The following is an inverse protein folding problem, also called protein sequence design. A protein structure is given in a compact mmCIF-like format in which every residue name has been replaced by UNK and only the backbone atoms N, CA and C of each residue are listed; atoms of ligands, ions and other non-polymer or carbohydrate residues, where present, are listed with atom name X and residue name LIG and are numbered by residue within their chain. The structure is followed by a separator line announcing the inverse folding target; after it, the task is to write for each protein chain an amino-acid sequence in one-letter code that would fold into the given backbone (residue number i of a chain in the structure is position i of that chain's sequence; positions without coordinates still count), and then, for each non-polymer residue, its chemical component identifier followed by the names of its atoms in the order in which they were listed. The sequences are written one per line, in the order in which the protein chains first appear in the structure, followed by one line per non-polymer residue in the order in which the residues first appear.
data_IF_138459328346
#
_entry.id   IF_138459328346
#
_cell.length_a   1.000
_cell.length_b   1.000
_cell.length_c   1.000
_cell.angle_alpha   90.00
_cell.angle_beta   90.00
_cell.angle_gamma   90.00
#
_symmetry.space_group_name_H-M   'P 1'
#
loop_
_entity.id
_entity.type
_entity.pdbx_description
1 polymer ?
#
# COMPACT_ATOMS: atom_id res chain seq x y z
N UNK A 1 -23.18 35.21 -8.40
CA UNK A 1 -21.87 34.69 -9.24
C UNK A 1 -21.90 33.60 -7.98
N UNK A 2 -21.49 32.41 -8.77
CA UNK A 2 -20.83 31.23 -7.98
C UNK A 2 -19.84 31.40 -7.84
N UNK A 3 -19.40 31.49 -7.03
CA UNK A 3 -17.44 30.95 -6.07
C UNK A 3 -16.97 30.11 -6.84
N UNK A 4 -16.67 30.13 -7.88
CA UNK A 4 -15.53 28.68 -8.04
C UNK A 4 -14.52 28.67 -6.99
N UNK A 5 -14.86 27.76 -6.05
CA UNK A 5 -14.05 27.49 -5.30
C UNK A 5 -13.13 26.01 -5.94
N UNK A 6 -11.89 27.05 -6.31
CA UNK A 6 -11.12 26.22 -6.91
C UNK A 6 -10.31 25.22 -5.90
N UNK A 7 -10.76 23.50 -6.33
CA UNK A 7 -10.32 22.74 -5.53
C UNK A 7 -8.99 22.26 -6.51
N UNK A 8 -7.85 22.47 -5.59
CA UNK A 8 -6.45 21.87 -6.42
C UNK A 8 -6.15 20.30 -6.04
N UNK A 9 -4.97 19.94 -7.28
CA UNK A 9 -5.45 18.43 -6.82
C UNK A 9 -4.75 18.22 -5.30
N UNK A 10 -3.62 18.96 -4.81
CA UNK A 10 -3.25 18.40 -3.59
C UNK A 10 -4.13 18.66 -2.79
N UNK A 11 -5.18 19.39 -2.54
CA UNK A 11 -6.19 19.77 -1.45
C UNK A 11 -7.16 18.21 -1.84
N UNK A 12 -7.47 17.75 -2.76
CA UNK A 12 -8.00 16.52 -2.85
C UNK A 12 -7.20 15.46 -2.60
N UNK A 13 -5.91 15.39 -3.02
CA UNK A 13 -5.05 14.27 -2.54
C UNK A 13 -4.95 14.00 -0.92
N UNK A 14 -4.50 15.15 -0.38
CA UNK A 14 -4.43 15.47 0.80
C UNK A 14 -5.81 14.95 2.06
N UNK A 15 -7.01 15.26 1.42
CA UNK A 15 -8.16 14.87 1.88
C UNK A 15 -8.39 13.18 1.52
N UNK A 16 -8.02 12.32 0.18
CA UNK A 16 -8.15 10.95 0.46
C UNK A 16 -6.91 10.73 0.83
N UNK A 17 -5.70 11.30 1.34
CA UNK A 17 -4.81 10.64 2.59
C UNK A 17 -5.34 10.04 3.63
N UNK A 18 -5.89 11.59 4.45
CA UNK A 18 -6.39 11.60 5.29
C UNK A 18 -7.89 10.22 5.93
N UNK A 19 -8.25 9.75 4.44
CA UNK A 19 -9.69 9.17 4.30
C UNK A 19 -8.78 7.88 4.15
N UNK A 20 -8.02 7.40 3.58
CA UNK A 20 -7.17 6.41 3.62
C UNK A 20 -6.44 5.69 5.02
N UNK A 21 -5.88 6.64 5.57
CA UNK A 21 -5.40 6.47 7.29
C UNK A 21 -6.47 6.64 7.96
N UNK A 22 -7.70 6.50 7.81
CA UNK A 22 -9.13 7.14 8.89
C UNK A 22 -9.67 5.38 8.76
N UNK A 23 -9.93 5.23 7.28
CA UNK A 23 -10.93 4.30 6.88
C UNK A 23 -10.80 3.47 5.87
N UNK A 24 -9.62 3.36 5.53
CA UNK A 24 -8.71 2.23 4.34
C UNK A 24 -9.35 2.49 2.93
N UNK A 25 -8.77 1.63 2.22
CA UNK A 25 -8.77 1.78 1.13
C UNK A 25 -10.25 1.74 0.37
N UNK A 26 -11.05 1.36 1.00
CA UNK A 26 -12.08 0.57 0.57
C UNK A 26 -13.37 2.39 0.55
N UNK A 27 -12.90 3.11 1.32
CA UNK A 27 -13.43 4.71 1.83
C UNK A 27 -13.42 5.56 0.14
N UNK A 28 -12.18 5.07 -0.34
CA UNK A 28 -11.63 6.07 -1.66
C UNK A 28 -12.37 5.72 -2.19
N UNK A 29 -13.61 6.80 -2.84
CA UNK A 29 -14.17 7.04 -3.59
C UNK A 29 -14.98 8.69 -3.68
N UNK A 30 -15.21 9.11 -4.71
CA UNK A 30 -15.21 10.13 -5.37
C UNK A 30 -16.40 11.14 -4.38
N UNK A 31 -17.61 10.50 -4.31
CA UNK A 31 -18.50 10.64 -2.79
C UNK A 31 -18.04 11.21 -1.46
N UNK A 32 -17.19 9.70 -1.01
CA UNK A 32 -16.58 10.16 0.06
C UNK A 32 -15.62 11.18 0.62
N UNK A 33 -14.76 11.36 -0.72
CA UNK A 33 -13.46 13.02 -0.68
C UNK A 33 -14.45 13.79 -0.39
N UNK A 34 -15.58 14.04 -1.95
CA UNK A 34 -16.28 15.46 -1.85
C UNK A 34 -17.47 15.78 -0.53
N UNK A 35 -17.54 14.90 0.22
CA UNK A 35 -17.85 14.56 1.63
C UNK A 35 -17.35 15.54 2.64
N UNK A 36 -15.86 14.86 2.49
CA UNK A 36 -14.90 15.33 3.40
C UNK A 36 -14.71 17.21 2.78
N UNK A 37 -14.78 17.00 1.50
CA UNK A 37 -14.35 18.97 0.87
C UNK A 37 -15.65 19.75 1.55
N UNK A 38 -16.93 18.81 1.52
CA UNK A 38 -17.62 19.60 1.50
C UNK A 38 -18.43 20.16 0.37
N UNK A 39 -18.16 19.52 -0.61
CA UNK A 39 -18.39 19.96 -2.14
C UNK A 39 -19.40 18.52 -2.62
N UNK A 40 -19.82 19.19 -4.40
CA UNK A 40 -20.26 17.66 -5.25
C UNK A 40 -19.07 17.12 -5.63
N UNK A 41 -19.10 15.98 -6.62
CA UNK A 41 -17.97 15.23 -6.94
C UNK A 41 -17.50 15.86 -8.51
N UNK A 42 -18.25 16.69 -8.66
CA UNK A 42 -18.13 17.75 -10.04
C UNK A 42 -16.42 18.03 -10.10
N UNK A 43 -16.11 19.05 -8.98
CA UNK A 43 -14.97 19.75 -8.26
C UNK A 43 -13.89 18.14 -8.64
N UNK A 44 -14.31 17.20 -8.17
CA UNK A 44 -12.82 16.31 -8.49
C UNK A 44 -12.83 15.89 -9.39
N UNK A 45 -13.80 15.55 -10.74
CA UNK A 45 -13.66 15.16 -11.97
C UNK A 45 -13.07 16.01 -12.90
N UNK A 46 -13.34 17.43 -12.53
CA UNK A 46 -12.66 18.60 -13.23
C UNK A 46 -10.82 18.69 -12.93
N UNK A 47 -10.71 18.17 -12.02
CA UNK A 47 -9.08 17.84 -11.73
C UNK A 47 -8.59 17.08 -12.07
N UNK A 48 -9.21 15.37 -11.61
CA UNK A 48 -9.05 14.05 -12.21
C UNK A 48 -9.62 13.91 -13.27
N UNK A 49 -8.90 13.12 -14.21
CA UNK A 49 -10.00 12.31 -15.55
C UNK A 49 -10.62 11.38 -15.00
N UNK A 50 -10.13 10.37 -13.97
CA UNK A 50 -10.77 9.67 -13.47
C UNK A 50 -10.31 9.24 -11.85
N UNK A 51 -11.40 8.60 -11.40
CA UNK A 51 -10.73 7.69 -9.74
C UNK A 51 -9.70 7.11 -10.07
N UNK A 52 -9.50 6.33 -10.60
CA UNK A 52 -8.27 5.25 -10.60
C UNK A 52 -6.86 6.27 -10.77
N UNK A 53 -7.10 7.51 -11.47
CA UNK A 53 -5.81 8.40 -11.82
C UNK A 53 -5.79 9.04 -10.31
N UNK A 54 -6.51 9.04 -9.69
CA UNK A 54 -6.83 9.89 -8.10
C UNK A 54 -6.17 8.54 -7.27
N UNK A 55 -7.03 7.20 -7.64
CA UNK A 55 -5.56 6.30 -6.81
C UNK A 55 -4.18 6.19 -7.06
N UNK A 56 -3.85 6.25 -8.03
CA UNK A 56 -2.71 6.35 -8.34
C UNK A 56 -1.59 7.23 -7.89
N UNK A 57 -2.18 8.41 -7.76
CA UNK A 57 -1.85 9.58 -7.25
C UNK A 57 -1.38 8.97 -5.37
N UNK A 58 -2.36 8.61 -5.26
CA UNK A 58 -2.54 8.20 -3.16
C UNK A 58 -1.52 7.04 -3.10
N UNK A 59 -1.82 5.97 -3.65
CA UNK A 59 -0.96 4.74 -3.81
C UNK A 59 0.73 5.54 -4.33
N UNK A 60 1.17 5.83 -4.64
CA UNK A 60 2.48 7.07 -4.89
C UNK A 60 2.83 7.57 -3.77
N UNK A 61 1.67 8.50 -3.17
CA UNK A 61 2.30 9.14 -1.89
C UNK A 61 2.38 7.96 -0.77
N UNK A 62 1.67 7.33 0.06
CA UNK A 62 1.07 6.54 0.54
C UNK A 62 2.79 5.28 0.45
N UNK A 63 3.02 5.11 -0.47
CA UNK A 63 4.63 4.32 -0.68
C UNK A 63 5.43 4.60 -0.53
N UNK A 64 5.35 6.14 -0.89
CA UNK A 64 6.30 6.78 -0.52
C UNK A 64 6.66 6.85 0.60
N UNK A 65 5.65 7.18 1.32
CA UNK A 65 5.66 7.54 2.61
C UNK A 65 5.99 6.32 3.75
N UNK A 66 5.86 4.95 3.12
CA UNK A 66 6.24 3.90 3.72
C UNK A 66 7.66 3.92 3.40
N UNK A 67 8.31 4.01 2.19
CA UNK A 67 9.53 3.76 2.05
C UNK A 67 10.78 4.25 2.64
N UNK A 68 10.03 5.75 3.30
CA UNK A 68 10.86 7.15 4.03
C UNK A 68 10.88 6.93 5.53
N UNK A 69 9.89 5.25 5.60
CA UNK A 69 10.32 4.90 6.92
C UNK A 69 11.49 4.13 6.90
N UNK A 70 12.94 4.79 7.87
CA UNK A 70 14.08 4.43 8.80
C UNK A 70 14.61 2.73 8.29
N UNK A 71 13.29 2.19 8.11
CA UNK A 71 13.58 0.65 8.87
C UNK A 71 12.62 -0.73 8.02
N UNK A 72 12.47 0.10 6.15
CA UNK A 72 12.23 -0.70 5.44
C UNK A 72 12.40 -1.69 5.10
N UNK A 73 12.56 -2.85 4.62
CA UNK A 73 12.87 -3.87 4.00
C UNK A 73 13.28 -3.83 2.75
N UNK A 74 14.25 -3.84 2.07
CA UNK A 74 14.32 -3.71 0.72
C UNK A 74 13.70 -4.48 0.15
N UNK A 75 13.28 -5.87 0.75
CA UNK A 75 12.39 -6.85 -0.21
C UNK A 75 10.99 -6.73 -0.43
N UNK A 76 10.43 -5.41 0.70
CA UNK A 76 9.23 -4.82 0.81
C UNK A 76 9.37 -3.96 -0.65
N UNK A 77 9.88 -2.86 -0.58
CA UNK A 77 10.15 -2.34 -1.55
C UNK A 77 10.74 -3.16 -2.89
N UNK A 78 10.99 -3.83 -3.28
CA UNK A 78 11.59 -4.57 -4.38
C UNK A 78 9.45 -4.83 -4.49
N UNK A 79 9.26 -5.36 -3.67
CA UNK A 79 7.79 -6.16 -4.22
C UNK A 79 6.65 -5.02 -4.63
N UNK A 80 6.69 -3.94 -4.22
CA UNK A 80 5.90 -2.90 -3.80
C UNK A 80 5.74 -1.90 -5.79
N UNK A 81 7.39 -1.96 -5.82
CA UNK A 81 7.57 -1.65 -7.35
C UNK A 81 7.29 -2.46 -8.32
N UNK A 82 6.96 -3.50 -7.96
CA UNK A 82 6.46 -4.26 -8.89
C UNK A 82 4.74 -4.77 -9.41
N UNK A 83 3.91 -3.66 -8.13
CA UNK A 83 2.98 -3.85 -8.11
C UNK A 83 2.01 -2.41 -9.07
N UNK A 84 1.26 -2.46 -9.59
CA UNK A 84 0.52 -1.57 -9.81
C UNK A 84 -1.16 -1.09 -9.57
N UNK A 85 -1.54 0.10 -9.89
CA UNK A 85 -2.66 0.75 -9.19
C UNK A 85 -3.90 -0.16 -10.01
N UNK A 86 -3.66 -0.68 -11.33
CA UNK A 86 -4.81 -1.17 -12.12
C UNK A 86 -4.43 -2.60 -12.18
N UNK A 87 -3.44 -3.20 -11.84
CA UNK A 87 -3.46 -4.56 -11.62
C UNK A 87 -4.69 -5.30 -11.24
N UNK A 88 -5.28 -6.27 -12.08
CA UNK A 88 -6.52 -7.28 -11.82
C UNK A 88 -5.88 -8.25 -10.38
N UNK A 89 -6.99 -8.71 -9.59
CA UNK A 89 -6.56 -9.41 -8.68
C UNK A 89 -5.66 -10.70 -9.13
N UNK A 90 -5.63 -11.11 -10.18
CA UNK A 90 -5.13 -12.31 -11.00
C UNK A 90 -3.61 -11.87 -11.49
N UNK A 91 -3.75 -10.74 -11.93
CA UNK A 91 -2.51 -10.12 -11.52
C UNK A 91 -1.31 -9.93 -10.66
N UNK A 92 -2.04 -9.39 -9.50
CA UNK A 92 -1.00 -8.92 -8.51
C UNK A 92 -0.77 -10.33 -8.01
N UNK A 93 -1.94 -11.32 -7.68
CA UNK A 93 -1.37 -12.31 -7.28
C UNK A 93 -0.61 -13.35 -8.03
N UNK A 94 -0.46 -13.21 -9.48
CA UNK A 94 0.82 -13.81 -9.96
C UNK A 94 1.42 -13.21 -9.76
N UNK A 95 1.91 -11.45 -9.88
CA UNK A 95 3.16 -11.41 -9.05
C UNK A 95 3.85 -11.00 -7.92
N UNK A 96 2.44 -11.22 -6.97
CA UNK A 96 2.99 -12.19 -5.45
C UNK A 96 3.88 -13.80 -5.37
N UNK A 97 3.20 -14.52 -6.14
CA UNK A 97 4.01 -15.61 -5.98
C UNK A 97 4.93 -15.72 -6.66
N UNK A 98 5.29 -15.00 -7.59
CA UNK A 98 6.39 -14.92 -8.54
C UNK A 98 7.57 -14.21 -7.59
N UNK A 99 7.11 -13.14 -6.68
CA UNK A 99 8.07 -12.52 -6.14
C UNK A 99 8.55 -14.04 -4.84
N UNK A 100 7.21 -14.47 -4.23
CA UNK A 100 7.41 -15.31 -3.43
C UNK A 100 8.76 -16.55 -4.04
N UNK A 101 8.60 -17.35 -4.78
CA UNK A 101 9.66 -17.80 -5.95
C UNK A 101 10.85 -17.57 -5.91
N UNK A 102 11.16 -16.52 -6.06
CA UNK A 102 12.27 -16.00 -6.58
C UNK A 102 13.05 -15.77 -4.90
N UNK A 103 12.30 -15.40 -3.97
CA UNK A 103 12.94 -15.40 -2.61
C UNK A 103 13.07 -16.75 -1.99
N UNK A 104 12.53 -17.68 -2.12
CA UNK A 104 13.13 -19.06 -2.24
C UNK A 104 14.04 -19.58 -3.19
N UNK A 105 14.27 -19.08 -3.76
CA UNK A 105 15.51 -19.85 -4.79
C UNK A 105 16.62 -18.95 -5.24
N UNK A 106 16.87 -17.49 -4.45
CA UNK A 106 17.96 -16.92 -3.88
C UNK A 106 18.82 -17.13 -2.24
N UNK A 107 17.56 -17.62 -1.62
CA UNK A 107 18.43 -17.19 -0.09
C UNK A 107 17.63 -18.65 1.10
N UNK A 108 18.50 -19.54 1.88
CA UNK A 108 18.18 -20.42 2.35
C UNK A 108 17.63 -20.07 3.54
N UNK A 109 17.38 -18.73 3.73
CA UNK A 109 17.00 -18.24 5.19
C UNK A 109 15.55 -18.32 5.18
N UNK A 110 15.61 -19.91 6.07
CA UNK A 110 13.92 -19.66 6.16
C UNK A 110 13.32 -18.96 7.03
N UNK A 111 13.79 -18.71 7.97
CA UNK A 111 13.21 -17.86 8.97
C UNK A 111 11.99 -16.75 7.98
N UNK A 112 13.23 -15.85 6.88
CA UNK A 112 12.57 -14.41 5.95
C UNK A 112 11.51 -14.76 5.33
N UNK A 113 11.78 -16.32 5.05
CA UNK A 113 10.32 -16.94 4.05
C UNK A 113 9.18 -17.36 4.73
N UNK A 114 9.20 -17.72 5.50
CA UNK A 114 8.45 -18.04 6.99
C UNK A 114 7.20 -16.56 7.27
N UNK A 115 7.84 -14.83 7.72
CA UNK A 115 7.54 -14.08 7.62
C UNK A 115 6.54 -13.26 6.58
N UNK A 116 7.53 -13.49 5.32
CA UNK A 116 6.52 -13.34 3.83
C UNK A 116 5.87 -14.17 3.80
N UNK A 117 5.44 -15.39 3.90
CA UNK A 117 4.30 -16.59 3.88
C UNK A 117 3.33 -15.86 4.59
N UNK A 118 3.63 -15.36 5.87
CA UNK A 118 2.50 -14.96 6.87
C UNK A 118 1.80 -14.08 6.43
N UNK A 119 2.82 -13.22 6.18
CA UNK A 119 2.47 -11.76 4.90
C UNK A 119 1.53 -12.15 4.23
N UNK A 120 1.79 -12.71 2.93
CA UNK A 120 0.95 -13.15 1.91
C UNK A 120 -0.26 -13.95 2.30
N UNK A 121 -0.35 -14.92 3.34
CA UNK A 121 -1.70 -15.46 3.93
C UNK A 121 -2.25 -14.83 4.28
N UNK A 122 -2.11 -13.67 5.40
CA UNK A 122 -3.09 -12.65 5.57
C UNK A 122 -3.67 -11.50 4.02
N UNK A 123 -2.47 -11.10 3.43
CA UNK A 123 -3.24 -10.73 1.81
C UNK A 123 -4.18 -11.71 1.22
N UNK A 124 -3.90 -12.95 1.15
CA UNK A 124 -4.49 -13.64 0.62
C UNK A 124 -5.95 -13.95 1.59
N UNK A 125 -6.20 -14.01 3.40
CA UNK A 125 -7.60 -13.94 3.93
C UNK A 125 -8.15 -12.70 3.77
N UNK A 126 -7.91 -11.82 3.36
CA UNK A 126 -8.83 -10.26 3.28
C UNK A 126 -9.36 -10.38 1.19
N UNK A 127 -9.06 -11.46 1.06
CA UNK A 127 -9.66 -11.87 -0.27
C UNK A 127 -11.11 -11.71 -0.77
N UNK A 128 -11.81 -11.48 0.62
CA UNK A 128 -13.45 -11.30 -0.09
C UNK A 128 -13.87 -9.99 -0.04
N UNK A 129 -13.00 -9.24 0.14
CA UNK A 129 -12.66 -7.72 -0.55
C UNK A 129 -11.86 -7.05 -1.64
N UNK A 130 -12.72 -6.48 -2.56
CA UNK A 130 -11.58 -5.89 -3.73
C UNK A 130 -10.05 -6.03 -3.25
N UNK A 131 -9.39 -6.82 -3.97
CA UNK A 131 -7.87 -7.10 -3.92
C UNK A 131 -7.49 -5.56 -4.74
N UNK A 132 -6.91 -4.82 -4.27
CA UNK A 132 -5.96 -4.12 -5.07
C UNK A 132 -4.71 -3.96 -4.36
N UNK A 133 -3.94 -2.50 -5.23
CA UNK A 133 -2.53 -2.36 -4.59
C UNK A 133 -2.55 -1.43 -2.88
N UNK A 134 -3.81 -0.63 -3.42
CA UNK A 134 -4.50 0.36 -2.39
C UNK A 134 -4.71 -0.50 -1.07
N UNK A 135 -5.25 -1.58 -0.90
CA UNK A 135 -5.49 -2.88 -0.59
C UNK A 135 -4.17 -3.30 0.36
N UNK A 136 -2.97 -3.48 -0.32
CA UNK A 136 -1.81 -4.22 0.00
C UNK A 136 -1.23 -3.15 1.49
N UNK A 137 -1.21 -1.93 0.49
CA UNK A 137 -0.49 -0.92 1.28
C UNK A 137 -1.49 -0.77 2.84
N UNK A 138 -2.55 -0.61 2.49
CA UNK A 138 -3.03 -0.80 3.87
C UNK A 138 -2.91 -1.48 4.66
N UNK A 139 -3.03 -2.55 4.29
CA UNK A 139 -2.44 -4.01 5.10
C UNK A 139 -0.98 -3.38 6.00
N UNK A 140 0.04 -3.21 5.13
CA UNK A 140 1.97 -2.70 5.76
C UNK A 140 1.19 -1.45 6.32
N UNK A 141 0.64 -0.58 6.20
CA UNK A 141 0.35 0.03 7.09
C UNK A 141 -0.32 0.27 8.51
N UNK A 142 -1.49 -0.65 8.40
CA UNK A 142 -1.58 -1.45 10.03
C UNK A 142 -0.64 -1.87 10.79
N UNK A 143 0.11 -3.37 9.81
CA UNK A 143 0.60 -4.18 10.49
C UNK A 143 2.24 -4.20 10.35
N UNK A 144 2.43 -2.08 11.22
CA UNK A 144 3.82 -1.81 11.42
C UNK A 144 5.18 -2.83 11.59
N UNK A 145 4.48 -3.33 12.44
CA UNK A 145 5.77 -4.86 13.07
C UNK A 145 6.01 -6.03 11.80
N UNK A 146 5.60 -6.19 10.93
CA UNK A 146 6.30 -6.97 10.09
C UNK A 146 7.26 -6.24 9.06
N UNK A 147 7.22 -4.93 9.28
CA UNK A 147 8.34 -4.32 8.45
C UNK A 147 9.08 -4.04 9.23
N UNK A 148 9.40 -3.38 10.76
CA UNK A 148 10.27 -4.20 11.81
C UNK A 148 10.60 -5.30 12.17
N UNK A 149 10.11 -6.39 12.03
CA UNK A 149 10.63 -7.63 12.66
C UNK A 149 10.92 -8.53 11.40
N UNK A 150 11.27 -7.71 10.26
CA UNK A 150 12.02 -8.78 8.73
C UNK A 150 13.27 -7.86 8.98
N UNK A 151 13.53 -6.88 9.99
CA UNK A 151 14.79 -5.95 10.68
C UNK A 151 15.70 -7.26 11.43
N UNK A 152 14.91 -7.10 12.54
CA UNK A 152 15.42 -7.36 13.87
C UNK A 152 15.46 -9.53 14.00
N UNK A 153 15.02 -10.37 12.86
CA UNK A 153 15.76 -11.52 12.53
C UNK A 153 16.94 -11.78 12.35
N UNK A 154 17.81 -10.62 11.59
CA UNK A 154 18.96 -10.06 11.88
C UNK A 154 19.93 -10.13 12.61
N UNK A 155 19.32 -8.98 13.55
CA UNK A 155 20.16 -8.49 14.42
C UNK A 155 19.94 -9.90 15.64
N UNK A 156 19.45 -10.90 16.49
CA UNK A 156 19.42 -11.72 16.96
C UNK A 156 19.83 -13.36 16.33
N UNK A 157 20.20 -13.33 15.22
CA UNK A 157 21.48 -14.21 15.19
C UNK A 157 22.59 -13.99 15.20
N UNK A 158 22.96 -12.44 15.01
CA UNK A 158 24.58 -12.04 15.44
C UNK A 158 24.73 -12.03 16.67
N UNK A 159 23.66 -12.31 17.83
CA UNK A 159 24.11 -12.53 18.96
C UNK A 159 24.46 -13.87 19.56
N UNK A 160 24.14 -15.02 18.83
CA UNK A 160 24.33 -16.57 18.86
C UNK A 160 25.35 -16.67 18.51
N UNK A 161 26.34 -16.04 17.79
CA UNK A 161 27.72 -16.59 17.33
C UNK A 161 28.63 -16.29 17.46
N UNK A 162 28.94 -15.45 19.13
CA UNK A 162 29.59 -15.10 19.75
C UNK A 162 29.68 -15.58 21.14
N UNK A 163 29.34 -16.76 21.23
CA UNK A 163 29.60 -17.84 22.46
C UNK A 163 30.45 -18.85 22.16
#
# INVERSE_FOLDING_TARGET
MARKCAYTKEMILEVAIKLFKKEGSDAITAKNIAKELGCSVAPIYSVYLSLDDLKKDLAFEIEKSILEEKNISPLLSKMLAKLEVNDTDEQLLSKLEEFKRNILNKDSKISIFSQFSDFISLIYQTKKNKFSKLKILEIIAKHKKYITEFKNSKSKKQKYHLL
#
